data_IF_895748291687
#
_entry.id   IF_895748291687
#
_cell.length_a   1.000
_cell.length_b   1.000
_cell.length_c   1.000
_cell.angle_alpha   90.00
_cell.angle_beta   90.00
_cell.angle_gamma   90.00
#
_symmetry.space_group_name_H-M   'P 1'
#
loop_
_entity.id
_entity.type
_entity.pdbx_description
1 polymer ?
#
# COMPACT_ATOMS: atom_id res chain seq x y z
N UNK A 1 -22.00 -12.02 18.83
CA UNK A 1 -21.36 -12.00 19.77
C UNK A 1 -20.05 -12.99 19.19
N UNK A 2 -18.83 -12.87 18.00
CA UNK A 2 -18.40 -13.96 17.76
C UNK A 2 -17.24 -14.21 18.56
N UNK A 3 -16.62 -15.60 18.69
CA UNK A 3 -15.54 -15.93 19.38
C UNK A 3 -14.34 -16.49 18.78
N UNK A 4 -13.18 -15.91 18.41
CA UNK A 4 -12.29 -17.11 17.09
C UNK A 4 -10.86 -16.69 18.09
N UNK A 5 -10.14 -17.46 17.48
CA UNK A 5 -8.58 -17.64 17.81
C UNK A 5 -8.12 -16.63 17.38
N UNK A 6 -8.28 -16.49 16.05
CA UNK A 6 -7.53 -15.57 15.08
C UNK A 6 -8.67 -14.71 14.55
N UNK A 7 -8.06 -13.43 14.43
CA UNK A 7 -8.82 -12.28 13.89
C UNK A 7 -7.84 -11.55 12.73
N UNK A 8 -8.52 -11.35 11.56
CA UNK A 8 -7.29 -11.26 10.35
C UNK A 8 -7.96 -9.52 10.14
N UNK A 9 -8.04 -8.45 10.19
CA UNK A 9 -7.97 -7.31 9.52
C UNK A 9 -7.41 -6.84 8.28
N UNK A 10 -8.52 -6.96 7.27
CA UNK A 10 -7.77 -6.65 5.82
C UNK A 10 -7.52 -7.93 4.96
N UNK A 11 -8.01 -7.51 3.65
CA UNK A 11 -7.75 -8.79 2.51
C UNK A 11 -6.83 -8.57 1.44
N UNK A 12 -5.93 -7.46 1.73
CA UNK A 12 -4.77 -7.52 0.55
C UNK A 12 -4.16 -8.84 0.93
N UNK A 13 -2.66 -8.95 -0.22
CA UNK A 13 -2.11 -9.79 0.16
C UNK A 13 -1.14 -10.46 1.07
N UNK A 14 -1.53 -9.81 2.20
CA UNK A 14 -1.36 -9.87 3.72
C UNK A 14 -1.91 -10.35 4.01
N UNK A 15 -3.26 -10.02 4.81
CA UNK A 15 -4.21 -10.60 5.05
C UNK A 15 -4.69 -11.69 4.49
N UNK A 16 -4.46 -12.40 3.30
CA UNK A 16 -5.03 -13.63 2.69
C UNK A 16 -4.06 -14.40 2.34
N UNK A 17 -2.70 -14.37 2.94
CA UNK A 17 -1.43 -14.97 2.86
C UNK A 17 -1.53 -15.53 4.47
N UNK A 18 -1.57 -14.71 5.46
CA UNK A 18 -2.07 -14.91 6.89
C UNK A 18 -3.14 -15.45 7.19
N UNK A 19 -4.37 -15.40 6.69
CA UNK A 19 -5.38 -16.14 6.86
C UNK A 19 -4.71 -18.07 6.03
N UNK A 20 -4.20 -17.88 4.90
CA UNK A 20 -3.71 -19.49 4.12
C UNK A 20 -2.69 -19.82 5.21
N UNK A 21 -1.91 -19.23 5.91
CA UNK A 21 -0.74 -20.20 7.39
C UNK A 21 -1.58 -19.94 8.27
N UNK A 22 -2.58 -19.76 8.93
CA UNK A 22 -3.70 -19.62 10.13
C UNK A 22 -4.16 -20.77 9.84
N UNK A 23 -4.75 -20.80 8.97
CA UNK A 23 -6.14 -21.72 8.50
C UNK A 23 -5.40 -23.40 8.75
N UNK A 24 -3.81 -23.16 7.79
CA UNK A 24 -3.31 -24.33 7.95
C UNK A 24 -2.52 -24.93 9.61
N UNK A 25 -2.51 -24.19 10.22
CA UNK A 25 -2.10 -24.09 11.51
C UNK A 25 -3.25 -24.53 12.31
N UNK A 26 -4.41 -24.56 12.17
CA UNK A 26 -6.20 -24.92 12.79
C UNK A 26 -6.38 -23.96 13.93
N UNK A 27 -5.67 -22.54 13.22
CA UNK A 27 -5.96 -21.23 13.95
C UNK A 27 -7.55 -21.02 13.71
N UNK A 28 -8.31 -21.77 12.87
CA UNK A 28 -9.74 -21.00 12.47
C UNK A 28 -9.38 -19.99 12.40
N UNK A 29 -9.27 -19.25 11.11
CA UNK A 29 -9.20 -17.79 11.42
C UNK A 29 -10.32 -17.20 10.45
N UNK A 30 -10.98 -15.97 11.30
CA UNK A 30 -12.28 -14.87 10.89
C UNK A 30 -11.14 -14.00 9.99
N UNK A 31 -11.37 -13.51 8.57
CA UNK A 31 -10.98 -12.42 8.35
C UNK A 31 -12.04 -11.82 8.15
N UNK A 32 -12.35 -10.35 8.03
CA UNK A 32 -12.88 -9.03 7.74
C UNK A 32 -12.26 -8.46 6.78
N UNK A 33 -12.65 -7.92 5.73
CA UNK A 33 -12.71 -7.91 4.13
C UNK A 33 -12.25 -6.09 4.33
N UNK A 34 -12.48 -5.13 5.07
CA UNK A 34 -12.52 -4.04 5.04
C UNK A 34 -13.36 -3.33 3.89
N UNK A 35 -13.36 -2.55 3.20
CA UNK A 35 -14.24 -1.58 2.51
C UNK A 35 -14.16 -2.19 1.19
N UNK A 36 -13.10 -2.14 0.66
CA UNK A 36 -12.41 -3.06 -0.67
C UNK A 36 -12.09 -4.13 -0.42
N UNK A 37 -12.99 -4.94 -0.69
CA UNK A 37 -12.29 -6.80 -0.72
C UNK A 37 -10.96 -6.73 -2.05
N UNK A 38 -10.22 -7.54 -1.57
CA UNK A 38 -8.60 -7.92 -2.03
C UNK A 38 -8.12 -6.65 -2.07
N UNK A 39 -8.49 -5.06 -1.30
CA UNK A 39 -7.36 -3.96 -1.33
C UNK A 39 -7.18 -3.62 -2.86
N UNK A 40 -5.55 -2.71 -2.43
CA UNK A 40 -5.24 -2.28 -3.80
C UNK A 40 -5.14 -2.82 -4.82
N UNK A 41 -4.79 -3.97 -4.66
CA UNK A 41 -4.60 -4.60 -6.25
C UNK A 41 -5.58 -4.84 -7.10
N UNK A 42 -7.25 -4.37 -6.24
CA UNK A 42 -7.97 -4.69 -6.99
C UNK A 42 -8.41 -3.49 -8.21
N UNK A 43 -7.56 -2.79 -8.04
CA UNK A 43 -7.68 -1.36 -8.56
C UNK A 43 -6.34 -1.37 -9.87
N UNK A 44 -5.75 -1.95 -9.68
CA UNK A 44 -4.22 -2.77 -10.77
C UNK A 44 -4.81 -3.17 -11.51
N UNK A 45 -4.93 -3.34 -13.12
CA UNK A 45 -4.90 -3.97 -14.65
C UNK A 45 -4.28 -4.87 -14.59
N UNK A 46 -2.39 -4.60 -14.35
CA UNK A 46 -1.97 -6.13 -14.78
C UNK A 46 -0.88 -6.12 -13.55
N UNK A 47 -0.12 -7.07 -13.13
CA UNK A 47 0.34 -7.78 -12.12
C UNK A 47 1.62 -8.53 -12.63
N UNK A 48 2.70 -8.12 -13.13
CA UNK A 48 3.64 -9.04 -13.53
C UNK A 48 4.84 -9.33 -12.46
N UNK A 49 4.84 -8.56 -11.60
CA UNK A 49 5.99 -8.10 -10.46
C UNK A 49 5.89 -9.88 -9.01
N UNK A 50 4.56 -10.33 -9.23
CA UNK A 50 4.35 -11.43 -8.00
C UNK A 50 4.87 -13.03 -8.83
N UNK A 51 5.67 -13.70 -7.93
CA UNK A 51 6.13 -14.80 -8.46
C UNK A 51 4.51 -15.48 -8.18
N UNK A 52 5.10 -16.67 -9.60
CA UNK A 52 4.04 -17.37 -9.78
C UNK A 52 3.19 -17.80 -10.92
N UNK A 53 2.77 -16.08 -11.50
CA UNK A 53 2.72 -16.22 -12.63
C UNK A 53 3.29 -15.73 -14.03
N UNK A 54 4.20 -16.15 -14.71
CA UNK A 54 4.63 -16.31 -15.77
C UNK A 54 4.21 -15.33 -16.74
N UNK A 55 3.16 -15.46 -17.01
CA UNK A 55 2.08 -14.55 -18.07
C UNK A 55 1.45 -13.39 -17.77
N UNK A 56 2.02 -12.63 -16.34
CA UNK A 56 1.12 -11.71 -15.40
C UNK A 56 -0.18 -12.29 -15.09
N UNK A 57 -1.15 -11.27 -14.51
CA UNK A 57 -2.24 -11.55 -13.49
C UNK A 57 -2.89 -10.45 -13.50
N UNK A 58 -4.37 -10.45 -13.88
CA UNK A 58 -5.00 -9.06 -13.14
C UNK A 58 -4.89 -9.17 -11.94
N UNK A 59 -5.16 -7.94 -10.88
CA UNK A 59 -5.07 -7.83 -10.05
C UNK A 59 -6.40 -8.05 -9.48
N UNK A 60 -7.28 -8.05 -10.09
CA UNK A 60 -8.81 -8.92 -9.44
C UNK A 60 -8.52 -9.87 -9.34
N UNK A 61 -8.49 -10.53 -10.25
CA UNK A 61 -8.35 -11.75 -10.56
C UNK A 61 -7.51 -12.67 -9.48
N UNK A 62 -6.12 -12.01 -9.19
CA UNK A 62 -5.19 -12.80 -8.19
C UNK A 62 -5.78 -12.16 -6.91
N UNK A 63 -6.24 -11.12 -6.06
CA UNK A 63 -7.08 -11.15 -5.02
C UNK A 63 -8.29 -12.67 -4.60
N UNK A 64 -9.16 -12.72 -6.19
CA UNK A 64 -9.80 -13.93 -6.05
C UNK A 64 -9.25 -15.34 -5.69
N UNK A 65 -8.38 -15.50 -6.17
CA UNK A 65 -7.61 -16.65 -6.21
C UNK A 65 -7.09 -16.66 -4.96
N UNK A 66 -6.33 -15.81 -4.46
CA UNK A 66 -5.83 -15.91 -2.93
C UNK A 66 -6.66 -16.03 -1.84
N UNK A 67 -8.24 -14.97 -1.97
CA UNK A 67 -9.44 -15.41 -1.21
C UNK A 67 -9.78 -16.93 -1.29
N UNK A 68 -9.91 -17.48 -2.66
CA UNK A 68 -10.25 -19.11 -2.92
C UNK A 68 -9.45 -19.94 -2.17
N UNK A 69 -7.97 -19.66 -2.32
CA UNK A 69 -7.22 -20.28 -0.97
C UNK A 69 -7.12 -20.08 0.13
N UNK A 70 -7.46 -19.33 0.20
CA UNK A 70 -7.54 -19.68 2.17
C UNK A 70 -8.55 -19.88 2.65
N UNK A 71 -10.17 -19.55 1.86
CA UNK A 71 -11.14 -20.18 2.14
C UNK A 71 -11.65 -22.01 2.59
N UNK A 72 -10.54 -22.62 1.22
CA UNK A 72 -10.39 -23.88 0.56
C UNK A 72 -9.38 -24.58 1.73
N UNK A 73 -8.80 -23.86 3.00
CA UNK A 73 -8.27 -24.40 4.37
C UNK A 73 -8.54 -23.99 5.23
N UNK A 74 -10.22 -23.55 5.55
CA UNK A 74 -11.20 -23.49 6.03
C UNK A 74 -11.17 -21.79 6.65
N UNK A 75 -10.34 -20.47 6.08
CA UNK A 75 -10.55 -19.26 6.44
C UNK A 75 -12.09 -19.08 6.34
N UNK A 76 -12.51 -18.28 7.18
CA UNK A 76 -13.95 -17.68 7.41
C UNK A 76 -13.87 -15.80 6.83
N UNK A 77 -14.70 -15.92 5.75
CA UNK A 77 -14.35 -14.56 5.06
C UNK A 77 -15.44 -13.81 4.59
N UNK A 78 -15.45 -12.69 5.77
CA UNK A 78 -16.59 -11.51 5.80
C UNK A 78 -16.13 -10.80 5.43
N UNK A 79 -17.18 -9.74 4.07
CA UNK A 79 -17.40 -9.05 3.77
C UNK A 79 -17.79 -7.89 4.63
N UNK A 80 -16.68 -6.69 4.99
CA UNK A 80 -17.00 -5.93 6.42
C UNK A 80 -16.43 -4.81 6.51
N UNK A 81 -16.44 -3.55 7.69
CA UNK A 81 -15.39 -3.10 7.83
C UNK A 81 -14.89 -2.86 9.72
N UNK A 82 -13.91 -3.36 10.03
CA UNK A 82 -13.50 -3.07 11.37
C UNK A 82 -13.39 -1.77 11.84
N UNK A 83 -14.53 -0.87 12.44
CA UNK A 83 -14.33 0.74 12.62
C UNK A 83 -13.78 0.85 13.81
N UNK A 84 -13.60 -0.23 15.09
CA UNK A 84 -13.05 -0.12 16.41
C UNK A 84 -12.84 -1.38 17.09
N UNK A 85 -11.52 -1.12 17.82
CA UNK A 85 -10.92 -2.10 18.43
C UNK A 85 -10.66 -1.50 20.28
N UNK A 86 -10.67 -3.02 20.76
CA UNK A 86 -10.12 -2.52 22.47
C UNK A 86 -9.36 -3.78 22.56
N UNK A 87 -8.06 -3.57 22.48
CA UNK A 87 -6.87 -4.58 23.07
C UNK A 87 -6.49 -4.77 24.56
N UNK A 88 -6.75 -5.98 24.68
CA UNK A 88 -6.05 -5.95 26.28
C UNK A 88 -4.71 -6.37 26.25
N UNK A 89 -4.18 -5.58 27.58
CA UNK A 89 -2.89 -5.45 27.76
C UNK A 89 -2.11 -6.48 28.52
N UNK A 90 -2.80 -7.30 28.64
CA UNK A 90 -2.22 -8.76 29.25
C UNK A 90 -2.35 -10.06 28.66
N UNK A 91 -1.25 -10.66 28.23
CA UNK A 91 -0.98 -11.72 28.29
C UNK A 91 -1.97 -13.15 27.88
N UNK A 92 -2.45 -13.89 26.93
CA UNK A 92 -3.55 -14.45 27.15
C UNK A 92 -4.88 -13.76 27.17
N UNK A 93 -5.10 -12.52 26.89
CA UNK A 93 -6.05 -11.52 27.18
C UNK A 93 -6.63 -11.64 26.18
N UNK A 94 -8.23 -11.14 26.27
CA UNK A 94 -9.04 -11.82 24.43
C UNK A 94 -8.90 -10.15 24.46
N UNK A 95 -8.92 -10.09 23.05
CA UNK A 95 -8.84 -8.73 22.16
C UNK A 95 -10.52 -8.52 21.55
N UNK A 96 -11.06 -7.12 21.67
CA UNK A 96 -12.21 -6.79 20.89
C UNK A 96 -11.90 -6.27 19.81
N UNK A 97 -12.77 -6.77 18.44
CA UNK A 97 -12.99 -5.61 17.45
C UNK A 97 -14.50 -5.80 17.62
N UNK A 98 -14.83 -4.32 16.57
CA UNK A 98 -16.20 -4.18 16.51
C UNK A 98 -16.49 -3.25 15.12
N UNK A 99 -17.43 -4.31 14.31
CA UNK A 99 -17.98 -4.36 12.96
C UNK A 99 -18.54 -2.92 13.07
N UNK A 100 -19.04 -2.13 11.50
CA UNK A 100 -19.65 -1.26 11.71
C UNK A 100 -20.96 -1.92 11.67
N UNK A 101 -21.76 -3.27 11.53
CA UNK A 101 -23.41 -3.15 11.87
C UNK A 101 -23.35 -3.45 13.12
N UNK A 102 -22.19 -3.06 14.34
CA UNK A 102 -22.53 -3.76 15.96
C UNK A 102 -21.83 -4.80 16.10
N UNK A 103 -21.57 -5.55 15.13
CA UNK A 103 -21.14 -6.92 15.75
C UNK A 103 -19.88 -7.07 16.45
N UNK A 104 -19.67 -8.52 17.36
CA UNK A 104 -18.64 -7.96 18.67
C UNK A 104 -17.93 -8.95 18.25
N UNK A 105 -16.93 -9.17 18.08
CA UNK A 105 -15.74 -10.11 17.82
C UNK A 105 -14.72 -10.05 18.93
N UNK A 106 -14.85 -11.45 19.40
CA UNK A 106 -13.58 -11.73 20.62
C UNK A 106 -12.47 -13.03 20.14
N UNK A 107 -10.82 -12.42 20.38
CA UNK A 107 -10.61 -12.62 19.35
C UNK A 107 -9.06 -13.51 20.15
N UNK A 108 -8.80 -14.40 20.55
CA UNK A 108 -7.07 -14.74 21.36
C UNK A 108 -5.84 -14.27 20.28
N UNK A 109 -6.09 -13.66 19.17
CA UNK A 109 -4.95 -13.27 18.37
C UNK A 109 -5.40 -12.30 17.56
N UNK A 110 -4.88 -10.84 16.96
CA UNK A 110 -5.34 -10.13 15.93
C UNK A 110 -4.11 -10.10 15.15
N UNK A 111 -4.36 -9.88 13.65
CA UNK A 111 -3.33 -10.12 12.72
C UNK A 111 -3.84 -8.99 11.56
N UNK A 112 -3.25 -7.54 11.85
CA UNK A 112 -3.64 -6.37 11.37
C UNK A 112 -2.89 -6.54 9.71
N UNK A 113 -3.74 -6.02 8.86
CA UNK A 113 -2.98 -6.17 7.57
C UNK A 113 -4.22 -5.10 6.58
N UNK A 114 -4.38 -3.96 7.25
CA UNK A 114 -5.27 -3.23 6.91
C UNK A 114 -4.33 -1.88 5.75
N UNK A 115 -3.41 -2.46 5.07
CA UNK A 115 -2.59 -1.63 4.31
C UNK A 115 -2.67 -0.21 4.46
N UNK A 116 -1.71 0.38 3.67
CA UNK A 116 -1.60 1.62 3.51
C UNK A 116 -2.20 2.29 2.06
N UNK A 117 -2.85 3.82 1.94
CA UNK A 117 -3.36 4.23 0.95
C UNK A 117 -2.83 5.03 -0.02
N UNK A 118 -2.67 5.32 -1.15
CA UNK A 118 -1.47 6.26 -1.93
C UNK A 118 -2.04 7.56 -1.80
N UNK A 119 -1.41 8.27 -1.64
CA UNK A 119 -2.01 9.86 -1.86
C UNK A 119 -1.74 10.51 -3.34
N UNK A 120 -3.26 11.36 -3.73
CA UNK A 120 -3.36 11.76 -4.93
C UNK A 120 -3.30 13.42 -4.70
N UNK A 121 -3.09 14.09 -6.00
CA UNK A 121 -3.28 15.33 -6.16
C UNK A 121 -4.88 15.67 -5.57
N UNK A 122 -5.64 15.17 -6.13
CA UNK A 122 -7.28 15.07 -5.64
C UNK A 122 -7.55 16.14 -7.03
N UNK A 123 -7.04 15.89 -8.31
CA UNK A 123 -7.81 16.20 -9.66
C UNK A 123 -9.10 15.39 -9.90
N UNK A 124 -9.73 15.74 -10.55
CA UNK A 124 -10.92 15.13 -11.29
C UNK A 124 -10.23 14.09 -12.36
N UNK A 125 -9.20 14.73 -13.25
CA UNK A 125 -8.70 14.86 -14.65
C UNK A 125 -8.05 13.59 -13.99
N UNK A 126 -6.86 13.60 -13.10
CA UNK A 126 -5.94 12.49 -12.25
C UNK A 126 -6.95 11.15 -11.79
N UNK A 127 -7.81 11.58 -11.34
CA UNK A 127 -8.98 10.23 -10.68
C UNK A 127 -9.36 9.74 -12.09
N UNK A 128 -9.92 10.09 -13.36
CA UNK A 128 -10.18 10.04 -14.07
C UNK A 128 -9.39 8.79 -15.17
N UNK A 129 -7.99 9.12 -14.69
CA UNK A 129 -6.88 8.48 -15.96
C UNK A 129 -6.27 7.83 -14.97
N UNK A 130 -6.70 7.43 -13.78
CA UNK A 130 -6.11 5.95 -12.71
C UNK A 130 -6.11 4.87 -13.37
N UNK A 131 -5.14 4.27 -13.41
CA UNK A 131 -5.53 2.41 -14.51
C UNK A 131 -5.25 3.25 -15.97
N UNK A 132 -5.07 4.03 -16.39
CA UNK A 132 -4.90 4.95 -18.13
C UNK A 132 -4.60 5.80 -18.20
N UNK A 133 -2.58 5.56 -17.58
CA UNK A 133 -1.76 6.27 -17.09
C UNK A 133 -1.24 7.55 -15.59
N UNK A 134 -2.16 6.95 -15.33
CA UNK A 134 -1.67 7.64 -13.65
C UNK A 134 -1.64 6.67 -12.68
N UNK A 135 0.03 6.37 -12.21
CA UNK A 135 -0.29 5.56 -11.06
C UNK A 135 0.65 6.25 -10.12
N UNK A 136 0.69 5.40 -8.76
CA UNK A 136 1.46 5.76 -7.68
C UNK A 136 2.18 4.58 -7.35
N UNK A 137 2.98 4.17 -8.11
CA UNK A 137 3.97 3.19 -8.45
C UNK A 137 4.78 3.03 -9.19
N UNK A 138 6.19 3.72 -9.36
CA UNK A 138 6.93 3.56 -10.16
C UNK A 138 7.37 2.07 -10.34
N UNK A 139 7.95 1.16 -9.98
CA UNK A 139 8.32 0.04 -9.62
C UNK A 139 7.03 -0.87 -9.98
N UNK A 140 5.86 -0.87 -9.37
CA UNK A 140 5.14 -1.42 -10.16
C UNK A 140 5.08 -0.98 -11.38
N UNK A 141 4.56 -0.15 -12.31
CA UNK A 141 3.37 0.26 -13.58
C UNK A 141 5.01 0.65 -14.36
N UNK A 142 6.37 1.19 -13.82
CA UNK A 142 7.20 2.05 -14.68
C UNK A 142 7.51 1.31 -15.95
N UNK A 143 7.43 -0.20 -15.61
CA UNK A 143 8.34 -0.95 -17.11
C UNK A 143 6.93 -1.06 -18.36
N UNK A 144 5.66 -0.09 -17.60
CA UNK A 144 5.36 -0.48 -19.13
C UNK A 144 5.75 1.10 -20.07
N UNK A 145 6.30 1.81 -19.45
CA UNK A 145 6.46 3.16 -20.18
C UNK A 145 7.76 2.96 -20.60
N UNK A 146 8.26 1.68 -20.79
CA UNK A 146 9.95 1.65 -21.57
C UNK A 146 10.28 2.41 -22.80
N UNK A 147 11.51 3.74 -22.51
CA UNK A 147 11.38 4.15 -24.07
C UNK A 147 10.39 4.96 -24.06
N UNK A 148 9.32 5.95 -23.46
CA UNK A 148 8.37 6.97 -23.60
C UNK A 148 8.90 8.07 -22.38
N UNK A 149 7.95 8.92 -22.64
CA UNK A 149 8.65 10.48 -21.84
C UNK A 149 7.34 10.29 -20.80
N UNK A 150 7.60 10.07 -19.48
CA UNK A 150 6.76 10.17 -18.08
C UNK A 150 6.78 11.42 -17.28
N UNK A 151 6.17 11.88 -16.85
CA UNK A 151 6.15 12.69 -15.30
C UNK A 151 6.21 11.85 -13.85
N UNK A 152 6.69 12.79 -12.77
CA UNK A 152 6.80 12.34 -11.59
C UNK A 152 6.64 13.27 -10.88
N UNK A 153 5.18 12.90 -9.61
CA UNK A 153 4.91 14.43 -8.70
C UNK A 153 5.52 13.85 -7.41
N UNK A 154 6.26 15.28 -6.93
CA UNK A 154 6.82 14.64 -5.87
C UNK A 154 8.23 15.54 -5.42
N UNK A 155 8.81 15.66 -4.18
CA UNK A 155 9.97 16.09 -3.67
C UNK A 155 10.84 15.22 -2.20
N UNK A 156 10.27 14.70 -2.09
CA UNK A 156 11.41 13.24 -0.84
C UNK A 156 11.69 12.58 -1.63
N UNK A 157 12.64 11.41 -0.60
CA UNK A 157 13.36 10.83 -0.91
C UNK A 157 12.61 9.71 -1.60
N UNK A 158 11.69 9.18 -1.89
CA UNK A 158 10.94 8.52 -2.36
C UNK A 158 10.51 8.86 -4.13
N UNK A 159 10.12 10.21 -4.15
CA UNK A 159 9.63 10.61 -5.42
C UNK A 159 11.28 10.78 -6.23
N UNK A 160 12.49 10.48 -5.52
CA UNK A 160 13.66 10.69 -6.40
C UNK A 160 14.04 9.46 -6.37
N UNK A 161 13.96 8.25 -5.62
CA UNK A 161 14.41 6.83 -5.92
C UNK A 161 13.82 6.76 -7.55
N UNK A 162 11.91 6.75 -7.01
CA UNK A 162 11.34 6.43 -7.63
C UNK A 162 11.51 7.44 -9.80
N UNK A 163 11.76 8.67 -9.49
CA UNK A 163 12.44 9.00 -10.65
C UNK A 163 13.72 8.81 -10.95
N UNK A 164 14.69 8.37 -10.11
CA UNK A 164 16.22 7.28 -10.67
C UNK A 164 15.41 6.53 -11.28
N UNK A 165 14.67 5.41 -11.06
CA UNK A 165 14.23 4.38 -11.12
C UNK A 165 13.56 4.48 -12.49
N UNK A 166 12.73 5.13 -12.72
CA UNK A 166 12.09 5.57 -14.05
C UNK A 166 13.00 6.37 -15.22
N UNK A 167 14.00 7.16 -15.17
CA UNK A 167 15.17 7.19 -15.71
C UNK A 167 16.06 6.10 -16.33
N UNK A 168 16.34 5.03 -15.58
CA UNK A 168 16.89 4.10 -16.26
C UNK A 168 16.12 2.93 -17.39
N UNK A 169 14.37 2.99 -17.33
CA UNK A 169 13.58 2.75 -18.33
C UNK A 169 13.13 3.69 -19.53
N UNK A 170 12.63 4.92 -18.84
CA UNK A 170 12.11 5.82 -19.92
C UNK A 170 12.83 6.70 -20.83
N UNK A 171 12.80 7.29 -21.79
CA UNK A 171 13.36 8.40 -22.35
C UNK A 171 13.64 9.45 -21.57
N UNK A 172 12.56 10.08 -21.18
CA UNK A 172 12.94 10.93 -20.76
C UNK A 172 11.64 10.78 -19.26
N UNK A 173 12.06 12.02 -17.79
CA UNK A 173 11.83 11.75 -16.93
C UNK A 173 11.27 13.51 -16.66
N UNK A 174 10.11 13.92 -16.38
CA UNK A 174 9.88 15.50 -15.99
C UNK A 174 9.80 15.25 -14.61
N UNK A 175 10.44 15.52 -13.14
CA UNK A 175 9.58 15.65 -12.06
C UNK A 175 9.40 16.89 -11.47
N UNK A 176 8.30 16.88 -11.16
CA UNK A 176 7.23 17.82 -10.76
C UNK A 176 7.89 18.16 -9.48
N UNK A 177 8.57 19.31 -8.72
CA UNK A 177 8.31 19.98 -7.57
C UNK A 177 7.94 21.03 -7.18
N UNK A 178 6.71 21.15 -6.43
CA UNK A 178 5.64 22.14 -5.54
C UNK A 178 6.33 23.32 -5.05
N UNK A 179 7.77 23.02 -4.27
CA UNK A 179 8.30 23.80 -4.01
C UNK A 179 9.60 24.63 -5.13
N UNK A 180 10.48 25.17 -3.98
CA UNK A 180 11.69 25.84 -4.75
C UNK A 180 12.92 24.75 -4.61
N UNK A 181 12.72 23.80 -3.48
CA UNK A 181 13.62 22.62 -3.22
C UNK A 181 12.76 21.47 -2.97
N UNK A 182 13.65 20.15 -3.21
CA UNK A 182 13.54 18.93 -2.74
C UNK A 182 13.83 19.12 -1.42
N UNK A 183 12.84 17.81 -0.95
CA UNK A 183 13.14 17.47 0.87
C UNK A 183 13.76 16.31 0.66
N UNK A 184 14.42 15.67 -0.02
CA UNK A 184 15.21 14.23 -0.38
C UNK A 184 16.25 15.02 0.59
N UNK A 185 16.45 13.56 0.53
CA UNK A 185 18.36 13.88 1.16
C UNK A 185 19.43 14.32 0.26
N UNK A 186 20.51 15.01 1.05
CA UNK A 186 21.83 15.22 -0.02
C UNK A 186 22.28 14.39 -1.22
N UNK A 187 22.13 13.02 -0.86
CA UNK A 187 22.54 11.92 -1.94
C UNK A 187 21.90 11.75 -2.76
N UNK A 188 20.04 12.29 -2.43
CA UNK A 188 19.33 11.39 -3.25
C UNK A 188 18.64 12.79 -4.10
N UNK A 189 19.19 13.93 -3.66
CA UNK A 189 19.09 15.40 -4.51
C UNK A 189 20.15 15.43 -5.96
N UNK A 190 21.24 15.09 -5.35
CA UNK A 190 22.16 14.71 -6.34
C UNK A 190 22.15 13.77 -7.28
N UNK A 191 21.75 12.60 -7.05
CA UNK A 191 21.36 11.63 -7.94
C UNK A 191 20.40 12.07 -9.45
N UNK A 192 19.00 12.57 -8.29
CA UNK A 192 18.28 13.41 -9.59
C UNK A 192 18.84 14.54 -10.41
N UNK A 193 19.73 15.29 -9.81
CA UNK A 193 20.61 16.36 -10.70
C UNK A 193 21.46 15.96 -11.54
N UNK A 194 22.03 14.76 -11.42
CA UNK A 194 23.29 14.40 -12.37
C UNK A 194 22.31 13.34 -13.25
N UNK A 195 21.25 12.61 -13.44
CA UNK A 195 20.65 11.78 -14.40
C UNK A 195 20.30 12.90 -15.58
N UNK A 196 20.91 12.70 -16.46
CA UNK A 196 20.54 13.36 -17.80
C UNK A 196 19.28 13.91 -18.47
N UNK A 197 18.36 12.58 -18.40
CA UNK A 197 16.87 12.19 -18.98
C UNK A 197 15.88 12.61 -17.77
N UNK A 198 16.71 13.12 -16.83
CA UNK A 198 15.40 13.89 -15.65
C UNK A 198 15.34 15.76 -15.66
N UNK A 199 13.82 16.03 -16.12
CA UNK A 199 13.96 17.16 -16.30
C UNK A 199 13.63 17.82 -14.69
N UNK A 200 14.20 18.28 -14.32
CA UNK A 200 13.47 18.52 -12.78
C UNK A 200 13.22 20.11 -12.82
N UNK A 201 11.69 20.38 -12.67
CA UNK A 201 10.95 21.84 -12.52
C UNK A 201 10.39 22.00 -11.13
N UNK A 202 11.22 23.30 -10.56
CA UNK A 202 10.63 23.37 -9.66
C UNK A 202 9.90 24.31 -9.00
N UNK A 203 8.78 24.63 -8.17
CA UNK A 203 7.30 25.62 -8.15
C UNK A 203 6.84 25.20 -9.26
N UNK A 204 6.19 23.92 -9.80
CA UNK A 204 5.67 23.44 -10.18
C UNK A 204 4.22 22.64 -10.00
N UNK A 205 3.34 22.67 -10.08
CA UNK A 205 2.28 21.59 -9.69
C UNK A 205 1.45 21.18 -11.24
N UNK A 206 0.18 20.36 -10.93
CA UNK A 206 -0.60 20.15 -12.01
C UNK A 206 -1.84 20.80 -11.90
N UNK A 207 -2.05 21.68 -13.05
CA UNK A 207 -3.14 21.71 -13.16
C UNK A 207 -4.62 20.74 -13.79
N UNK A 208 -3.69 20.08 -15.15
CA UNK A 208 -4.93 19.04 -15.13
C UNK A 208 -4.16 18.13 -15.88
N UNK A 209 -4.69 16.42 -15.57
CA UNK A 209 -4.10 15.36 -16.67
C UNK A 209 -4.79 15.73 -17.56
N UNK A 210 -4.07 15.14 -18.86
CA UNK A 210 -5.05 15.53 -20.23
C UNK A 210 -4.76 13.98 -21.06
N UNK A 211 -6.23 13.62 -21.57
CA UNK A 211 -6.36 12.87 -22.34
C UNK A 211 -7.76 12.23 -21.84
N UNK A 212 -8.41 11.21 -22.57
CA UNK A 212 -9.63 10.67 -22.55
C UNK A 212 -9.83 9.52 -22.43
N UNK A 213 -9.22 8.40 -22.30
CA UNK A 213 -8.95 7.01 -21.32
C UNK A 213 -7.84 6.53 -20.99
N UNK A 214 -6.68 7.29 -22.19
CA UNK A 214 -4.79 7.55 -21.24
C UNK A 214 -4.82 8.93 -21.00
N UNK A 215 -3.60 8.53 -20.67
CA UNK A 215 -2.93 9.75 -20.30
C UNK A 215 -2.37 10.26 -21.55
N UNK A 216 -2.05 11.58 -22.18
CA UNK A 216 -1.53 11.76 -23.52
C UNK A 216 -0.56 13.34 -22.75
N UNK A 217 -0.92 14.03 -21.57
CA UNK A 217 -0.16 14.91 -21.66
C UNK A 217 -0.64 15.33 -20.43
N UNK A 218 0.27 16.36 -19.58
CA UNK A 218 -0.06 17.73 -18.73
C UNK A 218 -0.32 19.25 -18.98
N UNK A 219 -1.22 19.71 -18.60
CA UNK A 219 -1.30 21.26 -17.89
C UNK A 219 -0.20 21.30 -16.42
N UNK A 220 0.86 22.29 -16.64
CA UNK A 220 1.48 22.23 -15.56
C UNK A 220 1.34 24.27 -15.54
N UNK A 221 1.57 24.17 -14.52
CA UNK A 221 1.92 25.86 -13.90
C UNK A 221 3.02 25.94 -13.06
N UNK A 222 3.61 26.94 -13.53
CA UNK A 222 4.34 27.56 -12.12
C UNK A 222 3.73 28.84 -11.17
N UNK A 223 4.21 27.87 -9.39
CA UNK A 223 3.33 28.23 -8.99
C UNK A 223 3.66 30.06 -8.05
N UNK A 224 4.49 30.01 -8.59
CA UNK A 224 5.53 31.38 -8.24
C UNK A 224 4.89 32.83 -9.42
N UNK A 225 5.01 32.45 -10.76
CA UNK A 225 4.66 33.09 -12.06
C UNK A 225 3.38 33.68 -12.35
N UNK A 226 2.62 32.01 -12.55
CA UNK A 226 1.29 31.87 -12.94
C UNK A 226 1.20 31.09 -14.03
N UNK A 227 2.64 31.03 -15.03
CA UNK A 227 2.51 30.64 -15.90
C UNK A 227 2.18 29.19 -16.36
N UNK A 228 1.82 28.71 -17.36
CA UNK A 228 1.17 27.59 -17.67
C UNK A 228 1.67 27.13 -18.86
N UNK A 229 2.31 25.73 -18.82
CA UNK A 229 2.60 24.97 -20.11
C UNK A 229 1.71 23.85 -20.17
N UNK A 230 1.92 23.31 -21.85
CA UNK A 230 1.41 21.50 -21.67
C UNK A 230 2.45 21.34 -22.05
N UNK A 231 2.81 19.60 -21.24
CA UNK A 231 3.83 19.09 -21.81
C UNK A 231 3.59 17.65 -22.27
N UNK A 232 3.72 16.70 -22.95
CA UNK A 232 3.71 15.14 -23.54
C UNK A 232 3.95 14.69 -22.96
N UNK A 233 3.14 13.57 -22.49
CA UNK A 233 3.48 12.35 -21.04
C UNK A 233 2.51 11.50 -21.49
N UNK A 234 3.08 9.94 -21.68
CA UNK A 234 2.25 8.67 -21.63
C UNK A 234 1.76 8.57 -20.25
N UNK A 235 2.68 8.50 -18.90
CA UNK A 235 2.83 8.14 -17.98
C UNK A 235 2.68 9.46 -16.74
N UNK A 236 1.81 9.34 -15.44
CA UNK A 236 1.90 10.36 -14.57
C UNK A 236 2.14 9.18 -13.28
N UNK A 237 2.91 9.51 -12.72
CA UNK A 237 3.51 9.10 -11.49
C UNK A 237 3.44 9.91 -10.14
N UNK A 238 2.59 9.42 -9.26
CA UNK A 238 2.18 10.59 -8.08
C UNK A 238 2.87 10.14 -6.88
N UNK A 239 4.05 10.50 -6.37
CA UNK A 239 5.07 10.20 -5.66
C UNK A 239 5.12 11.26 -4.58
N UNK A 240 3.57 11.81 -3.64
CA UNK A 240 3.41 12.43 -2.57
C UNK A 240 3.71 11.55 -1.51
N UNK A 241 3.68 10.57 -1.13
CA UNK A 241 3.70 9.67 0.30
C UNK A 241 2.44 8.74 0.60
N UNK A 242 2.07 7.87 0.99
CA UNK A 242 0.88 7.10 1.26
C UNK A 242 0.61 7.63 2.85
N UNK A 243 -0.40 6.83 3.30
CA UNK A 243 -1.48 7.19 4.82
C UNK A 243 -1.48 5.87 4.72
N UNK A 244 -0.49 5.26 5.79
CA UNK A 244 -1.30 4.06 6.83
C UNK A 244 -3.29 3.76 7.25
N UNK A 245 -3.86 2.85 7.20
CA UNK A 245 -5.05 2.77 7.19
C UNK A 245 -5.13 2.16 8.59
N UNK A 246 -4.53 3.52 9.86
CA UNK A 246 -4.14 3.23 11.20
C UNK A 246 -5.25 3.93 12.20
N UNK A 247 -5.97 4.55 11.54
CA UNK A 247 -6.97 5.43 12.98
C UNK A 247 -7.69 4.61 13.77
N UNK A 248 -8.06 3.51 13.45
CA UNK A 248 -8.78 2.65 14.57
C UNK A 248 -8.13 2.06 15.68
N UNK A 249 -6.82 2.41 15.24
CA UNK A 249 -5.83 1.51 16.87
C UNK A 249 -5.19 2.75 17.18
N UNK A 250 -5.24 3.98 17.08
CA UNK A 250 -4.46 5.33 17.61
C UNK A 250 -4.83 5.19 18.99
N UNK A 251 -3.58 5.55 20.06
CA UNK A 251 -3.71 5.29 21.44
C UNK A 251 -3.43 4.08 21.94
N UNK A 252 -3.63 2.88 20.72
CA UNK A 252 -3.15 1.51 21.88
C UNK A 252 -2.32 0.81 21.25
N UNK A 253 -2.18 1.22 20.23
CA UNK A 253 -0.45 0.73 19.15
C UNK A 253 0.54 1.96 19.07
N UNK A 254 1.77 1.19 19.27
CA UNK A 254 2.59 2.30 18.98
C UNK A 254 3.12 2.53 17.64
N UNK A 255 2.91 3.79 17.19
CA UNK A 255 3.39 4.28 15.41
C UNK A 255 4.39 5.02 15.36
N UNK A 256 4.79 4.99 14.26
CA UNK A 256 6.09 5.96 13.95
C UNK A 256 5.44 7.62 13.92
N UNK A 257 5.89 8.56 13.06
CA UNK A 257 5.82 9.62 13.04
C UNK A 257 4.78 9.94 12.02
N UNK A 258 4.93 8.95 10.93
CA UNK A 258 4.23 9.09 9.79
C UNK A 258 2.65 7.86 9.75
N UNK A 259 2.54 7.20 11.04
CA UNK A 259 1.38 6.83 11.39
C UNK A 259 1.67 5.09 11.32
N UNK A 260 2.97 4.83 11.01
CA UNK A 260 2.89 3.33 10.28
C UNK A 260 3.29 2.49 11.97
N UNK A 261 2.58 1.12 11.87
CA UNK A 261 2.76 0.52 12.54
C UNK A 261 4.13 0.07 13.24
N UNK A 262 4.34 0.17 14.65
CA UNK A 262 5.59 0.11 14.85
C UNK A 262 5.73 -1.66 15.32
N UNK A 263 6.70 -2.28 14.48
CA UNK A 263 6.80 -4.03 15.39
C UNK A 263 8.26 -3.79 15.94
N UNK A 264 8.50 -5.31 16.65
CA UNK A 264 9.54 -5.39 17.37
C UNK A 264 10.71 -6.35 16.32
N UNK A 265 11.64 -5.22 16.17
CA UNK A 265 12.60 -5.56 15.58
C UNK A 265 12.54 -7.06 14.24
N UNK A 266 12.62 -8.23 13.93
CA UNK A 266 12.22 -8.85 12.64
C UNK A 266 11.25 -9.70 12.37
N UNK A 267 10.09 -9.34 13.41
CA UNK A 267 9.33 -9.89 13.93
C UNK A 267 7.24 -8.82 13.56
N UNK A 268 6.53 -9.40 13.55
CA UNK A 268 5.12 -9.07 13.12
C UNK A 268 4.76 -8.48 14.67
N UNK A 269 5.41 -8.77 15.41
CA UNK A 269 4.69 -8.67 17.23
C UNK A 269 4.85 -6.92 17.53
N UNK A 270 3.32 -6.82 17.55
CA UNK A 270 3.53 -4.98 18.33
C UNK A 270 3.70 -5.00 19.92
N UNK A 271 3.26 -3.66 20.01
CA UNK A 271 3.42 -3.51 21.46
C UNK A 271 2.82 -4.12 22.44
N UNK A 272 1.41 -4.33 21.91
CA UNK A 272 0.39 -5.24 22.48
C UNK A 272 0.69 -7.10 22.30
N UNK A 273 0.62 -8.18 23.22
CA UNK A 273 0.73 -9.29 23.63
C UNK A 273 -0.65 -9.76 22.20
N UNK A 274 -0.14 -10.55 21.44
CA UNK A 274 -1.06 -11.32 21.06
C UNK A 274 -1.44 -10.77 19.60
N UNK A 275 -0.84 -9.02 19.54
CA UNK A 275 -1.47 -8.57 17.88
C UNK A 275 -0.19 -8.14 17.46
N UNK A 276 -0.71 -8.23 15.95
CA UNK A 276 0.24 -8.49 14.94
C UNK A 276 0.14 -7.70 13.69
N UNK A 277 1.38 -6.84 13.13
CA UNK A 277 0.96 -6.40 11.74
C UNK A 277 1.51 -6.60 11.08
N UNK A 278 1.61 -6.81 9.68
CA UNK A 278 2.07 -7.11 8.22
C UNK A 278 1.33 -6.55 6.64
N UNK A 279 2.15 -6.55 6.20
CA UNK A 279 1.95 -5.70 5.28
C UNK A 279 2.25 -4.13 4.97
N UNK A 280 1.28 -3.27 4.26
CA UNK A 280 1.86 -1.85 3.94
C UNK A 280 1.27 -0.96 5.26
N UNK A 281 0.70 -1.90 5.86
CA UNK A 281 0.18 -1.07 7.21
C UNK A 281 1.69 -0.54 8.66
N UNK A 282 2.52 -1.70 8.41
CA UNK A 282 3.84 -1.40 9.43
C UNK A 282 4.58 -1.07 8.07
N UNK A 283 4.75 -1.56 7.14
CA UNK A 283 5.92 -1.59 6.22
C UNK A 283 5.87 -0.57 5.32
N UNK A 284 6.70 0.83 5.72
CA UNK A 284 7.19 1.80 4.70
C UNK A 284 7.82 2.06 3.55
N UNK A 285 8.30 1.12 3.34
CA UNK A 285 9.71 1.30 2.56
C UNK A 285 9.42 0.58 1.31
N UNK A 286 8.99 -0.87 1.14
CA UNK A 286 8.82 -1.84 -0.07
C UNK A 286 7.51 -1.63 -0.28
N UNK A 287 6.42 -1.38 0.12
CA UNK A 287 5.52 -2.23 -0.37
C UNK A 287 4.76 -2.25 -1.61
N UNK A 288 5.23 -3.58 -1.72
CA UNK A 288 4.89 -4.75 -2.55
C UNK A 288 4.38 -5.72 -2.58
N UNK A 289 3.31 -6.63 -3.16
CA UNK A 289 2.24 -7.63 -3.21
C UNK A 289 3.04 -8.85 -2.20
N UNK A 290 4.55 -9.15 -2.84
CA UNK A 290 5.20 -9.92 -2.76
C UNK A 290 5.86 -9.96 -0.76
N UNK A 291 6.64 -8.74 -0.86
CA UNK A 291 6.54 -8.55 0.30
C UNK A 291 5.83 -8.39 1.82
N UNK A 292 4.27 -7.85 1.29
CA UNK A 292 3.02 -7.97 2.15
C UNK A 292 2.82 -9.22 2.44
N UNK A 293 2.84 -10.26 1.10
CA UNK A 293 2.35 -11.75 1.38
C UNK A 293 3.04 -12.21 2.47
N UNK A 294 4.73 -11.96 2.70
CA UNK A 294 5.63 -12.29 3.36
C UNK A 294 5.44 -12.16 4.37
N UNK A 295 5.30 -11.16 4.86
CA UNK A 295 5.00 -10.67 6.22
C UNK A 295 3.40 -11.26 6.57
N UNK A 296 2.24 -11.67 5.75
CA UNK A 296 1.34 -11.74 6.49
C UNK A 296 1.61 -13.31 6.89
N UNK A 297 2.67 -14.19 5.87
CA UNK A 297 2.97 -15.43 6.55
C UNK A 297 3.84 -15.63 7.97
N UNK A 298 4.87 -14.47 7.92
CA UNK A 298 5.46 -13.75 9.52
C UNK A 298 4.58 -13.67 10.56
N UNK A 299 3.58 -13.10 10.41
CA UNK A 299 1.78 -12.55 11.19
C UNK A 299 1.62 -13.64 11.38
N UNK A 300 1.07 -14.52 10.67
CA UNK A 300 -0.03 -16.09 11.32
C UNK A 300 1.45 -16.87 12.00
N UNK A 301 2.48 -17.49 11.26
CA UNK A 301 3.32 -17.80 12.45
C UNK A 301 3.94 -17.45 13.81
N UNK A 302 4.25 -15.95 13.75
CA UNK A 302 4.19 -15.15 15.06
C UNK A 302 2.55 -15.27 16.36
N UNK A 303 1.63 -15.63 15.63
CA UNK A 303 0.24 -15.16 16.10
C UNK A 303 0.08 -17.08 16.83
N UNK A 304 0.38 -17.98 15.67
CA UNK A 304 0.73 -19.39 16.11
C UNK A 304 1.86 -19.72 17.58
N UNK A 305 3.10 -19.41 17.45
CA UNK A 305 3.85 -19.47 18.29
C UNK A 305 3.24 -18.82 19.69
N UNK A 306 2.53 -17.75 19.30
CA UNK A 306 2.06 -16.96 20.76
C UNK A 306 0.97 -17.69 21.64
N UNK A 307 -0.16 -18.55 20.66
CA UNK A 307 -1.05 -19.55 21.07
C UNK A 307 -0.37 -20.69 21.72
N UNK A 308 0.70 -21.26 21.27
CA UNK A 308 1.65 -22.05 22.10
C UNK A 308 2.20 -21.81 23.14
N UNK A 309 2.55 -20.51 23.74
CA UNK A 309 2.64 -19.68 24.71
C UNK A 309 1.84 -20.12 26.12
N UNK A 310 0.59 -19.57 25.58
CA UNK A 310 -0.46 -19.48 26.55
C UNK A 310 -0.85 -21.20 27.10
#
# INVERSE_FOLDING_TARGET
MDKVKTLIIGSGPAGYTAAIYAARADLKPLLYTGMEPGGQLTTTTEVDNFPGYPDGVDGPTMMVELQKQAERFGTEVRIGHINKVNFSKEAGGVHKAFVEDGTEIHADTIVISTGATAKYLGLPSEQKLRGGGVSACAVCDGFFYKGQEVAIVGGGDTAAEEATYLANICSKVTMLVRKDKMRASKAMQHRVTNTPNIDLKYNHEIDEVLGDQVVEGLRIFNNKTGEKEEINITGLFIAIGHQPNTEIFNGQLDMDDEGYLITKGKSTKTNIPGVFASGDVQDKEYRQAVTAAGTGCMAALDAERYLQTL
#
